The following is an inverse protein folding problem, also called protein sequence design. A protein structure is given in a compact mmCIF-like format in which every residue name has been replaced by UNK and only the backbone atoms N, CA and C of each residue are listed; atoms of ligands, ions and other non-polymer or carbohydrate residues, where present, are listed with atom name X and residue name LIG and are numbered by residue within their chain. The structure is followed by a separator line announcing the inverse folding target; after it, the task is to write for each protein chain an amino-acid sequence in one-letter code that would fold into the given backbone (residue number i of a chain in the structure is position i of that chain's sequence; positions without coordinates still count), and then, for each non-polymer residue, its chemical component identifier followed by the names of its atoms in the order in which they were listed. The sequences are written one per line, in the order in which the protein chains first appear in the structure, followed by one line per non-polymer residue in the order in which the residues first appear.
data_IF_894600147515
#
_entry.id   IF_894600147515
#
_cell.length_a   1.000
_cell.length_b   1.000
_cell.length_c   1.000
_cell.angle_alpha   90.00
_cell.angle_beta   90.00
_cell.angle_gamma   90.00
#
_symmetry.space_group_name_H-M   'P 1'
#
loop_
_entity.id
_entity.type
_entity.pdbx_description
1 polymer ?
#
# COMPACT_ATOMS: atom_id res chain seq x y z
N UNK A 1 -11.07 -27.11 -12.52
CA UNK A 1 -10.43 -26.99 -11.81
C UNK A 1 -8.88 -26.76 -12.75
N UNK A 2 -8.62 -27.20 -13.88
CA UNK A 2 -7.78 -26.51 -15.07
C UNK A 2 -7.53 -24.96 -14.54
N UNK A 3 -8.73 -24.15 -15.04
CA UNK A 3 -8.69 -22.53 -15.07
C UNK A 3 -8.33 -22.42 -13.40
N UNK A 4 -8.60 -22.88 -12.61
CA UNK A 4 -7.83 -22.03 -11.21
C UNK A 4 -6.21 -22.50 -10.69
N UNK A 5 -5.83 -23.33 -11.26
CA UNK A 5 -5.02 -24.09 -11.27
C UNK A 5 -3.70 -22.82 -12.34
N UNK A 6 -4.20 -22.78 -13.69
CA UNK A 6 -3.78 -21.19 -14.09
C UNK A 6 -3.61 -20.28 -13.49
N UNK A 7 -4.74 -19.94 -12.66
CA UNK A 7 -4.70 -18.57 -12.43
C UNK A 7 -3.87 -18.66 -10.59
N UNK A 8 -3.43 -19.76 -10.57
CA UNK A 8 -3.27 -20.13 -9.04
C UNK A 8 -4.07 -19.51 -7.73
N UNK A 9 -5.10 -20.01 -8.02
CA UNK A 9 -5.71 -19.97 -6.90
C UNK A 9 -5.43 -21.39 -6.07
N UNK A 10 -5.02 -21.59 -5.61
CA UNK A 10 -4.20 -22.91 -4.63
C UNK A 10 -5.47 -23.31 -3.45
N UNK A 11 -5.47 -22.23 -2.48
CA UNK A 11 -6.81 -22.36 -1.55
C UNK A 11 -8.21 -22.43 -1.96
N UNK A 12 -8.64 -21.99 -2.90
CA UNK A 12 -9.78 -21.95 -3.88
C UNK A 12 -10.09 -23.52 -4.48
N UNK A 13 -8.19 -23.89 -5.21
CA UNK A 13 -8.59 -25.28 -5.68
C UNK A 13 -8.43 -26.00 -5.00
N UNK A 14 -7.93 -26.13 -3.91
CA UNK A 14 -8.15 -27.20 -2.22
C UNK A 14 -9.84 -27.50 -2.51
N UNK A 15 -10.26 -26.20 -1.54
CA UNK A 15 -11.39 -26.55 -1.55
C UNK A 15 -12.57 -27.08 -2.54
N UNK A 16 -12.43 -26.28 -3.80
CA UNK A 16 -13.51 -26.89 -5.26
C UNK A 16 -12.81 -28.30 -5.67
N UNK A 17 -11.59 -28.90 -5.40
CA UNK A 17 -11.08 -30.15 -5.59
C UNK A 17 -11.78 -30.96 -4.46
N UNK A 18 -12.03 -30.87 -3.35
CA UNK A 18 -12.49 -31.30 -2.32
C UNK A 18 -14.10 -31.69 -2.25
N UNK A 19 -14.62 -30.14 -3.23
CA UNK A 19 -16.08 -30.62 -3.09
C UNK A 19 -16.63 -31.43 -4.45
N UNK A 20 -15.91 -31.19 -5.14
CA UNK A 20 -15.86 -32.24 -6.55
C UNK A 20 -15.21 -33.78 -6.26
N UNK A 21 -14.95 -34.30 -5.74
CA UNK A 21 -14.15 -35.44 -5.38
C UNK A 21 -13.09 -35.40 -6.01
N UNK A 22 -12.52 -34.82 -6.80
CA UNK A 22 -11.00 -34.67 -7.95
C UNK A 22 -10.26 -34.10 -7.10
N UNK A 23 -8.68 -34.44 -8.09
CA UNK A 23 -7.51 -34.22 -7.19
C UNK A 23 -7.41 -32.86 -7.79
N UNK A 24 -6.79 -31.85 -6.75
CA UNK A 24 -6.27 -30.69 -7.11
C UNK A 24 -5.37 -30.61 -8.05
N UNK A 25 -5.54 -29.51 -9.41
CA UNK A 25 -4.81 -29.44 -10.84
C UNK A 25 -3.40 -29.18 -9.92
N UNK A 26 -2.52 -30.05 -10.57
CA UNK A 26 -0.90 -29.80 -10.97
C UNK A 26 -0.90 -28.26 -11.64
N UNK A 27 -0.92 -27.71 -10.75
CA UNK A 27 0.27 -25.95 -11.11
C UNK A 27 1.23 -25.73 -10.97
N UNK A 28 1.80 -26.10 -12.70
CA UNK A 28 2.84 -25.82 -13.04
C UNK A 28 3.52 -24.77 -12.46
N UNK A 29 5.09 -24.71 -12.03
CA UNK A 29 5.13 -23.69 -11.40
C UNK A 29 5.84 -22.97 -12.27
N UNK A 30 5.87 -21.73 -13.02
CA UNK A 30 6.14 -20.93 -13.65
C UNK A 30 8.43 -21.89 -13.33
N UNK A 31 9.01 -22.01 -14.25
CA UNK A 31 9.84 -22.72 -14.24
C UNK A 31 10.92 -21.77 -12.77
N UNK A 32 11.08 -22.83 -11.88
CA UNK A 32 11.98 -22.33 -11.31
C UNK A 32 13.34 -22.29 -12.19
N UNK A 33 14.33 -21.52 -12.67
CA UNK A 33 15.25 -21.41 -13.37
C UNK A 33 16.29 -23.08 -13.38
N UNK A 34 15.75 -23.78 -13.69
CA UNK A 34 16.54 -25.23 -13.61
C UNK A 34 17.96 -25.12 -13.08
N UNK A 35 18.88 -24.21 -12.66
CA UNK A 35 20.17 -24.09 -12.23
C UNK A 35 20.31 -23.33 -11.18
N UNK A 36 19.31 -22.95 -10.27
CA UNK A 36 19.43 -22.09 -9.14
C UNK A 36 20.46 -23.54 -8.18
N UNK A 37 21.20 -23.02 -8.00
CA UNK A 37 22.08 -23.98 -6.23
C UNK A 37 21.25 -24.08 -5.29
N UNK A 38 21.29 -25.54 -5.42
CA UNK A 38 20.72 -25.83 -3.91
C UNK A 38 20.62 -24.99 -2.80
N UNK A 39 20.11 -24.74 -2.65
CA UNK A 39 20.12 -23.82 -0.79
C UNK A 39 19.89 -24.80 -0.18
N UNK A 40 20.63 -25.03 1.09
CA UNK A 40 20.52 -26.37 1.97
C UNK A 40 18.48 -25.85 2.39
N UNK A 41 18.32 -26.49 2.54
CA UNK A 41 16.71 -26.34 3.03
C UNK A 41 17.16 -25.95 4.69
N UNK A 42 17.45 -24.97 5.34
CA UNK A 42 16.88 -24.83 6.20
C UNK A 42 15.83 -24.64 7.15
N UNK A 43 14.84 -25.31 7.92
CA UNK A 43 13.53 -25.55 8.11
C UNK A 43 12.80 -23.74 8.94
N UNK A 44 12.02 -23.79 8.80
CA UNK A 44 11.48 -22.55 9.63
C UNK A 44 11.21 -23.15 11.23
N UNK A 45 12.30 -22.46 11.96
CA UNK A 45 11.67 -22.79 13.67
C UNK A 45 11.52 -21.56 14.28
N UNK A 46 10.60 -20.87 14.54
CA UNK A 46 10.18 -19.45 14.78
C UNK A 46 10.47 -19.82 16.42
N UNK A 47 10.34 -21.00 17.14
CA UNK A 47 10.72 -21.19 18.65
C UNK A 47 11.99 -21.09 19.09
N UNK A 48 13.20 -20.75 17.74
CA UNK A 48 14.67 -20.89 18.28
C UNK A 48 14.72 -19.29 17.60
N UNK A 49 14.08 -18.73 17.53
CA UNK A 49 14.47 -17.02 17.29
C UNK A 49 15.20 -16.59 18.48
N UNK A 50 15.75 -15.62 18.15
CA UNK A 50 16.44 -14.83 19.42
C UNK A 50 15.19 -13.25 20.01
N UNK A 51 14.97 -13.59 21.21
CA UNK A 51 14.73 -12.49 21.76
C UNK A 51 15.58 -11.86 22.62
N UNK A 52 16.17 -10.70 21.67
CA UNK A 52 17.36 -9.79 22.67
C UNK A 52 16.72 -8.71 22.94
N UNK A 53 17.01 -8.98 24.45
CA UNK A 53 16.81 -7.99 25.76
C UNK A 53 17.55 -7.69 26.08
N UNK A 54 19.11 -7.25 25.68
CA UNK A 54 19.69 -6.64 26.63
C UNK A 54 21.45 -6.11 25.66
N UNK A 55 21.55 -5.12 25.70
CA UNK A 55 23.16 -4.39 24.64
C UNK A 55 24.21 -5.22 24.34
N UNK A 56 24.54 -6.92 25.30
CA UNK A 56 25.19 -7.44 24.99
C UNK A 56 25.05 -8.21 23.75
N UNK A 57 24.13 -8.94 24.08
CA UNK A 57 23.18 -9.76 23.05
C UNK A 57 23.18 -9.13 21.69
N UNK A 58 22.60 -7.82 21.80
CA UNK A 58 22.61 -6.59 20.44
C UNK A 58 23.72 -6.70 19.44
N UNK A 59 24.62 -6.17 20.26
CA UNK A 59 26.34 -5.99 19.64
C UNK A 59 26.89 -7.13 19.57
N UNK A 60 26.86 -8.31 20.17
CA UNK A 60 26.92 -9.72 19.12
C UNK A 60 26.55 -9.97 18.06
N UNK A 61 24.79 -9.32 17.57
CA UNK A 61 24.34 -9.65 16.25
C UNK A 61 24.62 -8.58 15.29
N UNK A 62 25.28 -7.12 15.86
CA UNK A 62 25.79 -6.12 15.08
C UNK A 62 26.75 -6.81 14.78
N UNK A 63 27.89 -7.50 15.42
CA UNK A 63 29.16 -7.83 15.23
C UNK A 63 29.03 -8.84 13.69
N UNK A 64 28.24 -9.86 14.05
CA UNK A 64 27.71 -10.74 12.49
C UNK A 64 27.48 -9.82 11.56
N UNK A 65 26.34 -8.76 11.84
CA UNK A 65 26.26 -7.95 10.41
C UNK A 65 27.45 -7.97 9.80
N UNK A 66 28.11 -6.91 11.02
CA UNK A 66 29.70 -6.44 10.10
C UNK A 66 29.87 -7.51 9.38
N UNK A 67 30.77 -8.91 9.79
CA UNK A 67 31.21 -10.13 9.09
C UNK A 67 30.86 -10.22 7.76
N UNK A 68 29.11 -10.14 7.42
CA UNK A 68 28.40 -10.55 6.85
C UNK A 68 28.32 -9.81 5.69
N UNK A 69 28.50 -7.95 5.97
CA UNK A 69 28.33 -7.12 5.32
C UNK A 69 27.07 -6.99 5.02
N UNK A 70 25.92 -7.41 4.90
CA UNK A 70 24.62 -7.50 4.92
C UNK A 70 23.39 -7.82 6.44
N UNK A 71 22.18 -7.29 6.56
CA UNK A 71 20.69 -7.81 7.23
C UNK A 71 19.86 -7.67 6.63
N UNK A 72 19.28 -8.63 7.33
CA UNK A 72 17.80 -8.58 6.98
C UNK A 72 16.87 -7.70 8.10
N UNK A 73 16.23 -6.57 7.76
CA UNK A 73 15.72 -5.64 8.99
C UNK A 73 14.13 -5.24 8.71
N UNK A 74 13.00 -5.77 9.77
CA UNK A 74 11.83 -4.97 9.94
C UNK A 74 11.50 -4.43 10.70
N UNK A 75 10.62 -3.47 10.65
CA UNK A 75 10.25 -3.12 11.91
C UNK A 75 8.87 -2.85 12.67
N UNK A 76 8.67 -3.43 13.48
CA UNK A 76 7.62 -3.49 14.26
C UNK A 76 6.69 -2.43 14.78
N UNK A 77 5.34 -2.00 14.50
CA UNK A 77 5.07 -0.09 15.01
C UNK A 77 3.42 -0.39 15.47
N UNK A 78 3.32 0.76 16.26
CA UNK A 78 2.00 0.84 16.86
C UNK A 78 0.56 1.36 15.65
N UNK A 79 0.98 1.27 14.35
CA UNK A 79 -0.19 1.17 13.50
C UNK A 79 0.62 1.14 11.77
N UNK A 80 -0.34 1.46 11.23
CA UNK A 80 0.25 1.24 9.39
C UNK A 80 0.21 2.62 9.04
N UNK A 81 0.33 3.78 9.56
CA UNK A 81 0.48 5.55 9.46
C UNK A 81 1.95 5.88 9.66
N UNK A 82 2.62 5.03 8.75
CA UNK A 82 4.52 5.61 9.14
C UNK A 82 4.72 7.10 9.39
N UNK A 83 3.74 7.84 9.53
CA UNK A 83 3.69 10.18 9.58
C UNK A 83 3.35 9.88 11.10
N UNK A 84 2.58 8.57 12.16
CA UNK A 84 2.49 8.53 13.52
C UNK A 84 2.89 7.77 14.30
N UNK A 85 3.01 6.57 13.69
CA UNK A 85 3.54 4.94 14.29
C UNK A 85 4.30 5.27 14.77
N UNK A 86 4.51 4.58 15.96
CA UNK A 86 5.81 4.46 17.11
C UNK A 86 6.62 3.42 16.53
N UNK A 87 7.77 3.07 16.63
CA UNK A 87 8.75 2.12 16.73
C UNK A 87 8.67 1.18 17.62
N UNK A 88 7.74 0.02 18.05
CA UNK A 88 7.49 -1.28 18.75
C UNK A 88 8.95 -1.58 19.28
N UNK A 89 9.34 -2.21 17.88
CA UNK A 89 10.33 -3.28 18.06
C UNK A 89 11.38 -3.40 16.65
N UNK A 90 12.35 -3.81 16.75
CA UNK A 90 13.09 -4.51 15.16
C UNK A 90 13.79 -5.72 15.28
N UNK A 91 13.33 -6.38 14.16
CA UNK A 91 13.67 -7.84 14.17
C UNK A 91 15.28 -7.48 13.01
N UNK A 92 15.67 -8.48 13.40
CA UNK A 92 17.31 -8.60 11.93
C UNK A 92 17.47 -10.41 11.92
N UNK A 93 17.57 -10.42 10.44
CA UNK A 93 18.40 -11.76 10.02
C UNK A 93 19.78 -11.81 9.48
N UNK A 94 20.91 -12.13 9.93
CA UNK A 94 21.72 -12.70 9.15
C UNK A 94 22.18 -13.81 8.07
N UNK A 95 21.17 -15.28 8.69
CA UNK A 95 21.27 -16.17 7.35
C UNK A 95 20.35 -16.59 7.85
N UNK A 96 19.70 -17.86 7.14
CA UNK A 96 18.47 -18.48 6.89
C UNK A 96 17.96 -19.10 8.24
N UNK A 97 17.14 -19.24 8.88
CA UNK A 97 16.65 -19.65 10.44
C UNK A 97 17.44 -19.13 11.72
N UNK A 98 18.41 -17.97 11.50
CA UNK A 98 19.65 -17.08 12.53
C UNK A 98 18.79 -15.69 12.29
N UNK A 99 17.51 -15.54 13.27
CA UNK A 99 17.22 -14.25 13.34
C UNK A 99 16.80 -14.04 14.83
N UNK A 100 16.25 -12.64 14.82
CA UNK A 100 15.98 -12.18 16.38
C UNK A 100 15.19 -11.44 16.55
N UNK A 101 14.39 -10.97 17.95
CA UNK A 101 13.26 -9.59 17.81
C UNK A 101 13.79 -8.54 18.92
N UNK A 102 14.16 -7.25 18.88
CA UNK A 102 14.68 -6.36 19.91
C UNK A 102 13.37 -5.89 19.92
N UNK A 103 12.46 -6.30 21.00
CA UNK A 103 11.75 -5.23 21.75
C UNK A 103 12.14 -3.67 22.29
N UNK A 104 11.40 -2.91 22.27
CA UNK A 104 12.11 -1.40 22.78
C UNK A 104 10.50 -0.83 23.92
N UNK A 105 9.30 -1.31 23.35
CA UNK A 105 8.37 -0.46 24.01
C UNK A 105 7.06 -1.68 24.25
N UNK A 106 7.00 -2.58 23.93
CA UNK A 106 6.29 -3.48 25.01
C UNK A 106 5.38 -3.60 26.37
N UNK A 107 4.04 -3.07 26.19
CA UNK A 107 3.31 -2.93 27.93
C UNK A 107 3.19 -4.34 28.13
N UNK A 108 3.69 -4.25 29.77
CA UNK A 108 3.32 -5.30 30.55
C UNK A 108 1.87 -5.92 30.43
N UNK A 109 0.57 -4.77 30.20
CA UNK A 109 -0.50 -5.21 29.95
C UNK A 109 -1.08 -5.28 28.75
N UNK A 110 -2.18 -6.24 28.48
CA UNK A 110 -2.84 -5.67 27.08
C UNK A 110 -3.84 -5.81 27.33
N UNK A 111 -4.25 -4.83 28.38
CA UNK A 111 -5.64 -5.38 28.18
C UNK A 111 -6.22 -3.20 28.39
N UNK A 112 -7.16 -2.77 27.65
CA UNK A 112 -8.05 -1.28 27.88
C UNK A 112 -8.18 -1.10 29.44
N UNK A 113 -7.74 -1.42 30.20
CA UNK A 113 -8.63 -1.28 31.41
C UNK A 113 -8.41 0.74 31.84
N UNK A 114 -9.32 1.26 32.12
CA UNK A 114 -9.33 2.41 32.75
C UNK A 114 -8.28 3.07 33.67
N UNK A 115 -7.38 1.86 33.74
CA UNK A 115 -6.37 1.66 35.61
C UNK A 115 -5.30 1.10 35.14
N UNK A 116 -4.83 0.73 33.54
CA UNK A 116 -3.84 -0.14 32.66
C UNK A 116 -2.43 0.56 32.74
N UNK A 117 -1.44 0.27 33.77
CA UNK A 117 -0.07 1.03 33.64
C UNK A 117 0.32 1.02 32.36
N UNK A 118 0.77 2.21 32.17
CA UNK A 118 2.19 2.32 30.82
C UNK A 118 2.98 1.53 31.68
N UNK A 119 3.29 0.47 32.06
CA UNK A 119 4.24 0.20 32.53
C UNK A 119 4.92 -0.92 30.88
N UNK A 120 6.12 -0.94 30.89
CA UNK A 120 7.18 -1.79 30.09
C UNK A 120 6.82 -3.18 30.26
N UNK A 121 7.09 -3.53 29.84
CA UNK A 121 6.98 -5.26 29.75
C UNK A 121 8.63 -5.66 29.92
N UNK A 122 8.63 -6.02 31.35
CA UNK A 122 10.20 -6.70 31.19
C UNK A 122 11.30 -7.43 30.32
N UNK A 123 12.38 -7.63 30.03
CA UNK A 123 13.26 -8.32 29.43
C UNK A 123 12.87 -7.48 28.34
N UNK A 124 13.12 -6.05 27.82
CA UNK A 124 13.58 -5.03 26.91
C UNK A 124 14.55 -4.49 27.38
N UNK A 125 15.22 -3.78 26.45
CA UNK A 125 16.35 -2.67 26.45
C UNK A 125 15.96 -1.55 26.64
N UNK A 126 16.65 -0.43 26.73
CA UNK A 126 16.00 1.51 26.50
C UNK A 126 16.03 1.40 25.40
N UNK A 127 15.00 2.48 24.95
CA UNK A 127 14.99 2.44 22.91
C UNK A 127 16.22 3.22 23.24
N UNK A 128 16.99 4.27 23.50
CA UNK A 128 18.13 5.15 23.27
C UNK A 128 19.64 4.26 23.09
N UNK A 129 19.44 3.14 24.27
CA UNK A 129 20.52 2.60 24.09
C UNK A 129 20.41 0.91 23.21
N UNK A 130 19.37 0.72 22.64
CA UNK A 130 19.15 0.21 21.62
C UNK A 130 19.73 1.17 20.26
N UNK A 131 18.97 1.92 19.91
CA UNK A 131 18.98 3.07 18.78
C UNK A 131 21.17 3.44 18.77
N UNK A 132 21.57 3.67 19.73
CA UNK A 132 22.96 3.74 20.30
C UNK A 132 23.62 2.76 19.44
N UNK A 133 23.25 1.64 19.62
CA UNK A 133 23.99 0.32 19.18
C UNK A 133 23.60 0.36 17.34
N UNK A 134 22.45 0.21 17.07
CA UNK A 134 22.03 0.05 16.05
C UNK A 134 22.05 1.20 14.83
N UNK A 135 22.63 2.52 14.90
CA UNK A 135 22.15 3.30 14.09
C UNK A 135 23.26 3.27 13.40
N UNK A 136 24.80 3.37 13.71
CA UNK A 136 26.04 2.96 12.97
C UNK A 136 25.56 2.47 11.81
N UNK A 137 25.02 1.31 12.16
CA UNK A 137 25.30 0.18 11.58
C UNK A 137 24.08 0.21 10.40
N UNK A 138 22.59 1.08 10.84
CA UNK A 138 22.02 1.18 9.71
C UNK A 138 22.09 1.78 8.67
N UNK A 139 23.32 3.09 9.05
CA UNK A 139 23.65 4.29 8.38
C UNK A 139 24.70 4.04 7.64
N UNK A 140 25.93 2.78 7.81
CA UNK A 140 26.84 2.57 7.40
C UNK A 140 26.80 1.81 6.12
N UNK A 141 27.33 3.12 4.54
CA UNK A 141 27.35 2.19 3.65
C UNK A 141 28.02 1.38 2.56
N UNK A 142 28.54 0.61 3.58
CA UNK A 142 29.39 -0.45 3.54
C UNK A 142 28.17 -2.26 4.02
N UNK A 143 27.40 -1.85 4.81
CA UNK A 143 26.26 -2.94 5.03
C UNK A 143 25.09 -2.50 4.38
N UNK A 144 24.33 -3.87 3.72
CA UNK A 144 23.44 -3.74 3.41
C UNK A 144 22.02 -4.33 4.00
N UNK A 145 21.19 -3.59 3.85
CA UNK A 145 19.88 -3.70 4.65
C UNK A 145 19.00 -4.17 3.89
N UNK A 146 18.22 -5.40 3.97
CA UNK A 146 17.53 -6.42 3.23
C UNK A 146 16.11 -5.95 4.05
N UNK A 147 14.89 -5.87 3.05
CA UNK A 147 14.03 -5.50 3.51
C UNK A 147 12.54 -5.97 2.54
N UNK A 148 11.81 -6.00 3.16
CA UNK A 148 10.31 -6.19 2.00
C UNK A 148 9.22 -4.44 2.73
N UNK A 149 9.06 -4.16 1.57
CA UNK A 149 8.50 -2.78 1.41
C UNK A 149 9.28 -1.74 2.50
N UNK A 150 10.76 -1.64 2.35
CA UNK A 150 11.80 -0.68 2.66
C UNK A 150 11.29 0.34 2.86
N UNK A 151 10.16 1.12 2.05
CA UNK A 151 10.02 2.44 2.17
C UNK A 151 9.63 2.86 3.45
N UNK A 152 8.68 1.97 4.02
CA UNK A 152 8.03 1.90 5.35
C UNK A 152 8.73 2.11 6.40
N UNK A 153 9.76 1.13 6.47
CA UNK A 153 11.05 0.89 7.78
C UNK A 153 11.51 2.44 7.48
N UNK A 154 12.16 2.66 6.26
CA UNK A 154 12.85 4.25 6.05
C UNK A 154 12.21 5.16 6.44
N UNK A 155 11.21 5.20 6.38
CA UNK A 155 10.08 6.08 7.09
C UNK A 155 10.02 6.43 8.92
N UNK A 156 9.97 5.78 9.23
CA UNK A 156 10.61 4.62 10.82
C UNK A 156 11.23 5.29 11.60
N UNK A 157 12.65 5.01 10.97
CA UNK A 157 14.01 5.38 10.93
C UNK A 157 14.31 6.69 10.67
N UNK A 158 13.31 7.21 9.68
CA UNK A 158 13.41 9.12 9.66
C UNK A 158 12.87 9.73 10.48
N UNK A 159 12.03 9.24 11.53
CA UNK A 159 11.20 10.10 12.14
C UNK A 159 12.04 9.73 13.58
N UNK A 160 13.40 8.94 13.85
CA UNK A 160 14.07 8.97 14.91
C UNK A 160 15.54 9.25 14.32
N UNK A 161 15.36 9.85 13.15
CA UNK A 161 16.47 10.56 13.05
C UNK A 161 17.44 9.92 12.52
N UNK A 162 17.41 8.57 11.99
CA UNK A 162 17.88 7.76 11.12
C UNK A 162 18.12 7.47 9.72
N UNK A 163 19.33 7.49 8.88
CA UNK A 163 18.91 7.80 7.60
C UNK A 163 19.57 6.04 7.15
N UNK A 164 18.73 5.38 6.67
CA UNK A 164 18.93 3.67 6.46
C UNK A 164 19.41 3.77 5.09
N UNK A 165 20.75 3.41 4.60
CA UNK A 165 21.10 3.05 3.13
C UNK A 165 22.59 2.49 3.52
N UNK A 166 23.16 1.72 2.47
CA UNK A 166 21.93 1.70 1.50
C UNK A 166 20.94 0.10 1.83
N UNK A 167 20.25 -0.20 0.74
CA UNK A 167 19.12 -1.12 0.86
C UNK A 167 18.89 -1.67 -0.31
N UNK A 168 18.22 -3.04 0.47
CA UNK A 168 17.63 -3.81 -1.05
C UNK A 168 15.99 -4.86 -0.75
N UNK A 169 15.08 -4.55 -1.60
CA UNK A 169 13.62 -4.17 -1.06
C UNK A 169 13.23 -5.73 -1.99
N UNK A 170 12.61 -6.65 -1.37
CA UNK A 170 12.42 -7.95 -1.88
C UNK A 170 11.23 -7.74 -2.43
N UNK A 171 10.22 -6.88 -1.86
CA UNK A 171 9.32 -6.62 -3.17
C UNK A 171 9.04 -5.74 -3.78
N UNK A 172 10.17 -5.33 -4.47
CA UNK A 172 10.24 -4.23 -5.58
C UNK A 172 11.69 -5.87 -6.23
N UNK A 173 11.97 -6.42 -5.74
CA UNK A 173 12.87 -7.40 -6.81
C UNK A 173 11.75 -8.29 -7.19
N UNK A 174 10.78 -8.64 -6.48
CA UNK A 174 9.98 -9.80 -7.07
C UNK A 174 8.88 -8.86 -7.97
N UNK A 175 8.39 -7.37 -7.87
CA UNK A 175 7.49 -7.29 -8.94
C UNK A 175 8.64 -6.45 -10.16
N UNK A 176 10.20 -6.11 -9.74
CA UNK A 176 10.62 -5.94 -11.71
C UNK A 176 10.80 -7.17 -12.54
N UNK A 177 10.68 -8.36 -11.62
CA UNK A 177 10.47 -10.14 -12.19
C UNK A 177 9.34 -9.97 -12.79
N UNK A 178 8.12 -9.51 -11.91
CA UNK A 178 6.77 -10.31 -12.24
C UNK A 178 5.56 -9.29 -12.20
N UNK A 179 5.82 -8.06 -12.14
CA UNK A 179 4.87 -7.28 -12.42
C UNK A 179 3.42 -7.54 -13.13
N UNK A 180 2.49 -7.59 -12.35
CA UNK A 180 1.07 -7.73 -13.09
C UNK A 180 0.51 -9.26 -12.90
N UNK A 181 1.64 -10.59 -12.71
CA UNK A 181 1.52 -11.81 -12.88
C UNK A 181 0.67 -12.17 -11.32
N UNK A 182 1.25 -11.43 -9.90
CA UNK A 182 0.80 -12.25 -8.92
C UNK A 182 1.35 -11.16 -8.09
N UNK A 183 0.74 -10.85 -6.63
CA UNK A 183 1.16 -10.05 -5.54
C UNK A 183 2.21 -10.33 -5.32
N UNK A 184 2.63 -9.38 -4.78
CA UNK A 184 4.29 -8.74 -4.38
C UNK A 184 4.16 -9.08 -2.36
N UNK A 185 2.99 -8.90 -1.98
CA UNK A 185 2.92 -9.00 -0.36
C UNK A 185 4.15 -9.83 0.44
N UNK A 186 4.78 -10.05 1.26
CA UNK A 186 5.23 -11.37 2.36
C UNK A 186 4.37 -12.60 2.05
N UNK A 187 3.81 -12.28 2.53
CA UNK A 187 2.57 -13.64 2.39
C UNK A 187 2.83 -14.20 1.19
N UNK A 188 2.74 -13.94 0.29
CA UNK A 188 1.91 -14.08 -0.84
C UNK A 188 3.55 -14.94 -1.93
N UNK A 189 4.47 -14.33 -1.43
CA UNK A 189 5.94 -14.41 -2.00
C UNK A 189 6.31 -15.80 -0.87
N UNK A 190 6.66 -15.89 0.17
CA UNK A 190 6.86 -16.89 0.57
C UNK A 190 6.17 -18.16 0.91
N UNK A 191 4.72 -18.29 0.17
CA UNK A 191 4.22 -19.07 0.18
C UNK A 191 4.46 -20.02 -1.44
N UNK A 192 4.75 -18.42 -2.19
CA UNK A 192 4.90 -19.12 -3.60
C UNK A 192 6.12 -19.62 -3.68
N UNK A 193 7.55 -19.33 -2.97
CA UNK A 193 8.66 -19.36 -3.35
C UNK A 193 9.68 -20.15 -2.30
N UNK A 194 9.29 -20.44 -1.18
CA UNK A 194 9.89 -21.14 -0.21
C UNK A 194 8.71 -21.94 0.27
N UNK A 195 7.40 -21.92 0.13
CA UNK A 195 6.62 -23.37 -0.02
C UNK A 195 5.96 -22.99 1.88
N UNK A 196 6.45 -22.06 2.04
CA UNK A 196 6.30 -21.54 4.11
C UNK A 196 4.66 -20.62 3.98
N UNK A 197 3.73 -21.30 5.31
CA UNK A 197 2.92 -20.10 5.43
C UNK A 197 3.18 -19.56 6.51
N UNK A 198 3.49 -17.70 6.47
CA UNK A 198 4.21 -17.36 7.63
C UNK A 198 3.03 -17.06 8.75
N UNK A 199 3.46 -16.77 10.05
CA UNK A 199 2.73 -16.55 11.50
C UNK A 199 1.63 -15.30 10.82
N UNK A 200 0.53 -15.40 10.92
CA UNK A 200 -0.59 -14.11 10.83
C UNK A 200 -0.70 -13.17 11.22
N UNK A 201 -0.24 -12.01 10.95
CA UNK A 201 -0.71 -11.22 12.57
C UNK A 201 -1.54 -11.07 13.15
N UNK A 202 -3.02 -11.03 12.20
CA UNK A 202 -4.55 -11.33 12.45
C UNK A 202 -4.23 -11.61 13.84
N UNK A 203 -4.36 -13.06 14.08
CA UNK A 203 -4.65 -13.34 15.38
C UNK A 203 -4.02 -12.68 16.55
N UNK A 204 -2.66 -11.93 16.31
CA UNK A 204 -1.62 -11.31 17.38
C UNK A 204 -2.93 -9.94 17.65
N UNK A 205 -3.04 -8.98 16.73
CA UNK A 205 -3.68 -7.99 16.80
C UNK A 205 -4.99 -8.00 17.40
N UNK A 206 -5.88 -8.90 16.48
CA UNK A 206 -7.22 -8.76 16.82
C UNK A 206 -7.93 -8.70 15.24
N UNK A 207 -9.49 -8.02 15.34
CA UNK A 207 -9.96 -7.31 14.51
C UNK A 207 -10.74 -6.57 14.80
N UNK A 208 -11.34 -5.40 13.95
CA UNK A 208 -12.59 -4.40 14.21
C UNK A 208 -11.67 -3.34 15.22
N UNK A 209 -12.89 -3.07 16.00
CA UNK A 209 -12.60 -1.99 17.58
C UNK A 209 -12.00 -2.32 18.11
N UNK A 210 -11.91 -4.01 18.12
CA UNK A 210 -11.18 -4.33 19.42
C UNK A 210 -9.41 -5.09 19.27
N UNK A 211 -9.25 -4.24 18.19
CA UNK A 211 -7.91 -4.70 17.56
C UNK A 211 -7.07 -3.82 18.58
N UNK A 212 -5.90 -4.70 19.13
CA UNK A 212 -4.97 -4.18 19.32
C UNK A 212 -3.66 -3.79 18.91
N UNK A 213 -2.93 -2.87 19.12
CA UNK A 213 -1.42 -2.70 18.60
C UNK A 213 -0.56 -3.41 18.86
N UNK A 214 0.72 -3.45 18.09
CA UNK A 214 1.63 -4.40 18.40
C UNK A 214 2.42 -4.83 19.86
N UNK A 215 2.92 -3.09 19.95
CA UNK A 215 2.80 -3.02 21.74
C UNK A 215 2.41 -3.59 22.98
N UNK A 216 1.20 -4.52 22.42
CA UNK A 216 0.30 -4.92 23.79
C UNK A 216 0.58 -6.12 22.98
N UNK A 217 0.83 -6.67 21.98
CA UNK A 217 1.27 -8.41 21.33
C UNK A 217 2.23 -8.94 22.96
N UNK A 218 1.91 -9.83 23.35
CA UNK A 218 3.28 -11.00 24.37
C UNK A 218 3.95 -10.75 23.50
N UNK A 219 5.17 -10.81 24.59
CA UNK A 219 6.48 -10.72 23.67
C UNK A 219 7.35 -12.45 23.14
N UNK A 220 6.54 -13.16 24.12
CA UNK A 220 6.75 -14.72 23.54
C UNK A 220 6.10 -15.28 21.70
N UNK A 221 4.79 -14.20 21.16
CA UNK A 221 4.61 -14.53 20.00
C UNK A 221 5.12 -13.05 19.05
N UNK A 222 5.14 -12.29 19.90
CA UNK A 222 6.02 -10.73 19.17
C UNK A 222 7.73 -11.39 18.79
N UNK A 223 7.90 -12.15 19.22
CA UNK A 223 9.50 -12.41 19.02
C UNK A 223 9.36 -13.40 17.63
N UNK A 224 8.21 -14.16 17.63
CA UNK A 224 8.22 -15.34 16.43
C UNK A 224 7.48 -15.09 15.62
N UNK A 225 6.99 -14.31 15.54
CA UNK A 225 6.43 -13.30 14.21
C UNK A 225 7.13 -12.46 13.57
N UNK A 226 7.80 -11.47 14.51
CA UNK A 226 8.52 -10.54 14.04
C UNK A 226 9.85 -10.86 13.46
N UNK A 227 10.66 -11.65 14.18
CA UNK A 227 11.71 -12.50 13.52
C UNK A 227 11.59 -13.61 12.76
N UNK A 228 10.46 -14.10 12.53
CA UNK A 228 9.91 -15.01 11.21
C UNK A 228 10.00 -13.87 9.59
N UNK A 229 9.46 -12.57 9.81
CA UNK A 229 9.48 -11.48 8.80
C UNK A 229 11.12 -11.31 8.24
N UNK A 230 11.95 -11.15 9.02
CA UNK A 230 13.47 -10.73 9.09
C UNK A 230 13.87 -12.08 8.54
N UNK A 231 13.35 -13.21 8.90
CA UNK A 231 14.09 -14.28 8.19
C UNK A 231 13.41 -14.79 6.95
N UNK A 232 12.42 -14.83 6.64
CA UNK A 232 11.59 -14.98 5.81
C UNK A 232 11.67 -13.64 4.57
N UNK A 233 11.96 -12.42 4.87
CA UNK A 233 12.74 -11.92 3.78
C UNK A 233 13.94 -11.75 3.39
N UNK A 234 14.89 -12.25 4.25
CA UNK A 234 16.44 -12.60 3.80
C UNK A 234 16.48 -14.20 2.83
N UNK A 235 15.22 -14.69 3.04
CA UNK A 235 15.58 -15.80 2.67
C UNK A 235 15.08 -15.85 0.73
N UNK A 236 13.97 -14.96 0.73
CA UNK A 236 13.37 -14.45 -0.59
C UNK A 236 14.36 -13.40 -1.18
N UNK A 237 15.56 -12.89 -0.29
CA UNK A 237 16.38 -11.85 -1.05
C UNK A 237 17.65 -12.64 -1.84
N UNK A 238 18.07 -13.70 -1.13
CA UNK A 238 18.84 -14.66 -1.37
C UNK A 238 18.41 -15.28 -2.70
N UNK A 239 17.39 -15.99 -2.54
CA UNK A 239 16.68 -16.58 -3.62
C UNK A 239 16.34 -15.48 -4.73
N UNK A 240 15.80 -14.06 -5.01
CA UNK A 240 15.54 -13.03 -5.85
C UNK A 240 16.62 -12.38 -6.40
N UNK A 241 17.83 -12.04 -5.79
CA UNK A 241 19.11 -11.29 -6.01
C UNK A 241 19.74 -12.13 -6.86
N UNK A 242 20.06 -13.16 -6.94
CA UNK A 242 20.44 -13.68 -8.63
C UNK A 242 19.67 -13.71 -9.63
N UNK A 243 18.41 -14.02 -9.74
CA UNK A 243 17.72 -13.85 -10.65
C UNK A 243 17.19 -12.94 -11.36
N UNK A 244 17.49 -11.59 -10.47
CA UNK A 244 17.41 -10.19 -11.25
C UNK A 244 18.01 -10.03 -12.52
N UNK A 245 19.15 -10.80 -13.05
CA UNK A 245 19.68 -10.64 -13.98
C UNK A 245 19.73 -11.78 -14.61
N UNK A 246 19.12 -13.44 -14.75
CA UNK A 246 18.79 -13.99 -15.41
C UNK A 246 17.69 -13.34 -16.13
N UNK A 247 16.14 -13.00 -15.19
CA UNK A 247 15.23 -12.34 -16.02
C UNK A 247 15.62 -10.60 -16.47
N UNK A 248 16.93 -10.36 -16.57
CA UNK A 248 17.29 -9.22 -17.21
C UNK A 248 16.78 -7.96 -17.18
N UNK A 249 16.01 -7.78 -15.80
CA UNK A 249 15.66 -6.63 -15.19
C UNK A 249 16.72 -5.94 -13.82
N UNK A 250 18.17 -6.66 -13.80
CA UNK A 250 18.90 -5.76 -13.28
C UNK A 250 19.01 -4.38 -13.43
N UNK A 251 18.75 -3.84 -14.31
CA UNK A 251 18.97 -2.58 -14.86
C UNK A 251 18.28 -1.60 -14.24
N UNK A 252 16.87 -2.25 -14.26
CA UNK A 252 15.32 -1.63 -13.91
C UNK A 252 15.36 -1.57 -12.27
N UNK A 253 15.52 -2.67 -11.51
CA UNK A 253 15.54 -2.65 -10.28
C UNK A 253 16.72 -2.07 -9.66
N UNK A 254 17.99 -1.70 -10.13
CA UNK A 254 18.99 -1.11 -9.32
C UNK A 254 19.32 0.46 -9.80
N UNK A 255 19.03 1.10 -10.87
CA UNK A 255 18.63 2.32 -10.90
C UNK A 255 17.28 2.65 -11.68
N UNK A 256 15.90 2.51 -11.01
CA UNK A 256 14.65 2.67 -11.07
C UNK A 256 14.10 2.57 -9.58
N UNK A 257 14.19 1.31 -9.61
CA UNK A 257 12.79 1.11 -8.33
C UNK A 257 13.88 1.22 -6.91
N UNK A 258 14.87 0.86 -6.54
CA UNK A 258 15.70 0.70 -5.61
C UNK A 258 15.99 2.29 -4.90
N UNK A 259 16.68 2.90 -5.78
CA UNK A 259 16.87 4.25 -5.52
C UNK A 259 15.59 5.00 -5.45
N UNK A 260 14.52 5.18 -6.14
CA UNK A 260 13.21 5.66 -6.02
C UNK A 260 12.53 5.40 -4.69
N UNK A 261 12.83 4.61 -3.44
CA UNK A 261 12.31 3.96 -2.44
C UNK A 261 12.81 5.42 -1.54
N UNK A 262 13.96 5.83 -1.50
CA UNK A 262 14.23 7.00 -0.44
C UNK A 262 13.94 8.45 -1.10
N UNK A 263 13.61 8.69 -2.10
CA UNK A 263 13.02 9.83 -2.77
C UNK A 263 11.54 9.86 -2.86
N UNK A 264 10.66 8.61 -2.73
CA UNK A 264 9.24 8.47 -2.32
C UNK A 264 9.11 8.95 -0.81
N UNK A 265 9.89 8.22 0.14
CA UNK A 265 10.11 8.41 1.46
C UNK A 265 10.21 9.68 1.61
N UNK A 266 11.08 10.53 1.27
CA UNK A 266 11.16 12.12 1.53
C UNK A 266 9.76 12.86 0.35
N UNK A 267 9.51 12.64 -0.19
CA UNK A 267 8.02 13.06 -1.03
C UNK A 267 7.24 13.11 0.45
N UNK A 268 7.09 11.60 0.72
CA UNK A 268 5.71 10.98 1.45
C UNK A 268 6.03 11.65 2.87
N UNK A 269 7.02 12.01 3.79
CA UNK A 269 7.67 12.44 4.54
C UNK A 269 7.32 14.14 4.37
N UNK A 270 7.74 15.11 3.67
CA UNK A 270 7.51 15.96 3.32
C UNK A 270 5.85 16.49 3.03
N UNK A 271 5.09 15.34 2.50
CA UNK A 271 3.73 16.18 2.40
C UNK A 271 3.47 17.55 1.67
N UNK A 272 2.48 17.19 1.09
CA UNK A 272 1.72 18.64 0.96
C UNK A 272 0.82 19.46 2.02
N UNK A 273 0.70 20.74 1.85
CA UNK A 273 -0.06 21.50 2.68
C UNK A 273 -1.23 21.87 1.86
N UNK A 274 -2.53 21.57 2.77
CA UNK A 274 -3.82 21.84 2.30
C UNK A 274 -4.11 22.89 3.41
N UNK A 275 -5.36 24.32 2.93
CA UNK A 275 -6.01 24.64 3.32
C UNK A 275 -7.72 24.22 3.70
N UNK A 276 -7.34 23.95 4.98
CA UNK A 276 -8.57 23.20 5.69
C UNK A 276 -9.48 24.07 5.56
N UNK A 277 -10.03 25.80 5.86
CA UNK A 277 -11.02 26.37 5.55
C UNK A 277 -11.32 26.46 4.28
N UNK A 278 -10.68 26.41 2.82
CA UNK A 278 -10.87 26.73 2.00
C UNK A 278 -11.71 25.31 1.42
N UNK A 279 -11.24 23.58 2.21
CA UNK A 279 -11.78 22.59 1.94
C UNK A 279 -13.31 22.51 2.85
N UNK A 280 -13.55 23.52 3.85
CA UNK A 280 -14.62 23.13 4.43
C UNK A 280 -15.76 23.80 4.13
N UNK A 281 -15.02 25.17 3.47
CA UNK A 281 -15.99 26.17 2.98
C UNK A 281 -16.65 25.40 1.32
N UNK A 282 -15.81 25.21 1.17
CA UNK A 282 -16.09 23.75 -0.14
C UNK A 282 -17.05 22.51 0.09
N UNK A 283 -16.93 22.08 1.02
CA UNK A 283 -17.64 21.17 1.37
C UNK A 283 -19.64 21.51 1.73
N UNK A 284 -19.36 23.02 2.57
CA UNK A 284 -20.88 23.76 2.79
C UNK A 284 -21.38 23.87 1.36
N UNK A 285 -20.80 24.60 0.23
CA UNK A 285 -21.34 24.85 -0.42
C UNK A 285 -21.64 23.55 -1.98
N UNK A 286 -20.67 22.64 -1.44
CA UNK A 286 -20.91 21.45 -2.46
C UNK A 286 -22.23 20.76 -1.76
N UNK A 287 -22.58 20.89 -0.47
CA UNK A 287 -24.09 20.69 0.57
C UNK A 287 -25.40 21.32 -0.15
N UNK A 288 -25.06 22.10 -0.13
CA UNK A 288 -26.03 23.32 -0.54
C UNK A 288 -26.49 22.64 -2.27
N UNK A 289 -25.72 22.66 -2.51
CA UNK A 289 -25.83 22.45 -4.44
C UNK A 289 -26.24 21.17 -4.27
N UNK A 290 -26.12 20.07 -3.77
CA UNK A 290 -26.21 18.76 -3.37
C UNK A 290 -28.03 18.54 -3.53
N UNK A 291 -28.45 19.66 -2.27
CA UNK A 291 -29.29 19.58 -1.89
C UNK A 291 -30.78 19.92 -2.82
N UNK A 292 -30.42 21.37 -3.18
CA UNK A 292 -30.92 22.02 -4.49
C UNK A 292 -30.95 20.64 -5.51
N UNK A 293 -30.14 19.51 -5.95
CA UNK A 293 -30.16 19.02 -6.85
C UNK A 293 -31.13 17.10 -6.77
N UNK A 294 -31.01 17.35 -5.35
CA UNK A 294 -31.88 15.92 -4.22
C UNK A 294 -33.36 16.70 -4.58
N UNK A 295 -33.64 17.83 -4.43
CA UNK A 295 -35.07 18.35 -4.31
C UNK A 295 -35.78 18.45 -6.16
N UNK A 296 -34.84 18.92 -7.22
CA UNK A 296 -35.54 18.83 -8.31
C UNK A 296 -35.58 17.21 -8.66
N UNK A 297 -34.37 16.23 -8.31
CA UNK A 297 -34.60 14.87 -8.83
C UNK A 297 -35.62 14.19 -8.11
N UNK A 298 -36.57 14.91 -7.32
CA UNK A 298 -37.58 14.17 -6.03
C UNK A 298 -38.91 14.95 -7.13
N UNK A 299 -38.61 15.74 -7.41
CA UNK A 299 -39.92 16.80 -8.36
C UNK A 299 -39.92 15.76 -9.68
N UNK A 300 -38.60 15.46 -10.27
CA UNK A 300 -38.76 14.45 -11.68
C UNK A 300 -39.07 13.24 -10.89
N UNK A 301 -38.83 12.68 -10.12
CA UNK A 301 -39.22 11.50 -9.73
C UNK A 301 -40.49 11.00 -9.24
N UNK A 302 -41.25 11.91 -8.70
CA UNK A 302 -42.33 12.54 -8.31
C UNK A 302 -42.98 11.66 -6.98
N UNK A 303 -41.39 11.44 -5.98
CA UNK A 303 -41.12 10.70 -4.86
C UNK A 303 -40.10 11.36 -3.80
N UNK A 304 -39.94 11.34 -2.85
CA UNK A 304 -38.43 11.33 -2.10
C UNK A 304 -38.08 9.77 -1.94
N UNK A 305 -36.29 9.63 -2.32
CA UNK A 305 -35.85 8.33 -2.21
C UNK A 305 -34.53 8.44 -1.90
N UNK A 306 -33.50 7.82 -2.01
CA UNK A 306 -31.93 7.65 -1.64
C UNK A 306 -31.58 7.98 -2.62
N UNK A 307 -31.06 9.23 -3.49
CA UNK A 307 -30.29 9.70 -4.48
C UNK A 307 -29.18 8.51 -5.15
N UNK A 308 -28.11 8.19 -3.79
CA UNK A 308 -27.08 7.82 -3.69
C UNK A 308 -27.43 6.07 -3.72
N UNK A 309 -28.34 5.66 -3.88
CA UNK A 309 -28.83 4.15 -4.08
C UNK A 309 -29.05 4.31 -5.52
N UNK A 310 -28.03 3.10 -5.86
CA UNK A 310 -28.03 2.43 -7.25
C UNK A 310 -29.46 1.91 -7.76
N UNK A 311 -29.84 0.76 -6.16
CA UNK A 311 -31.38 0.14 -6.33
C UNK A 311 -32.68 0.85 -6.29
N UNK A 312 -32.63 1.78 -5.35
CA UNK A 312 -33.63 2.72 -5.41
C UNK A 312 -33.89 3.36 -7.07
N UNK A 313 -32.96 4.33 -7.51
CA UNK A 313 -32.54 4.54 -8.55
C UNK A 313 -33.16 3.98 -9.72
N UNK A 314 -32.88 2.71 -10.00
CA UNK A 314 -33.03 1.89 -10.94
C UNK A 314 -33.98 1.52 -10.76
N UNK A 315 -34.83 1.22 -9.80
CA UNK A 315 -36.32 1.03 -9.57
C UNK A 315 -37.11 2.07 -10.59
N UNK A 316 -36.61 3.11 -9.81
CA UNK A 316 -37.36 4.50 -10.50
C UNK A 316 -37.30 4.79 -11.91
N UNK A 317 -36.15 4.69 -12.35
CA UNK A 317 -36.16 4.98 -14.19
C UNK A 317 -36.39 3.91 -14.66
N UNK A 318 -36.59 3.02 -14.77
CA UNK A 318 -36.54 1.75 -15.23
C UNK A 318 -38.25 0.39 -15.05
N UNK A 319 -38.36 0.79 -13.75
CA UNK A 319 -39.66 0.42 -13.17
C UNK A 319 -40.66 1.32 -13.06
N UNK A 320 -40.55 2.42 -12.55
CA UNK A 320 -42.02 3.15 -12.50
C UNK A 320 -41.74 4.21 -13.53
N UNK A 321 -40.98 4.56 -14.01
CA UNK A 321 -40.79 5.19 -14.97
C UNK A 321 -40.80 4.93 -16.76
N UNK A 322 -40.18 3.41 -17.03
CA UNK A 322 -40.19 2.87 -17.78
C UNK A 322 -39.42 2.85 -18.71
N UNK A 323 -38.31 3.59 -18.16
CA UNK A 323 -37.19 4.14 -19.73
C UNK A 323 -36.70 2.84 -19.92
N UNK A 324 -36.33 2.93 -21.32
CA UNK A 324 -35.55 1.73 -22.48
C UNK A 324 -33.97 1.57 -21.51
N UNK A 325 -33.51 0.93 -21.61
CA UNK A 325 -32.38 0.38 -21.45
C UNK A 325 -31.34 -0.21 -20.27
N UNK A 326 -32.48 -0.91 -19.39
CA UNK A 326 -32.51 -0.75 -17.77
C UNK A 326 -31.78 -2.87 -18.31
N UNK A 327 -30.17 -2.54 -17.97
CA UNK A 327 -29.89 -3.75 -17.59
C UNK A 327 -29.81 -4.48 -16.47
N UNK A 328 -30.13 -5.67 -16.02
CA UNK A 328 -30.02 -6.18 -14.74
C UNK A 328 -28.45 -6.68 -14.12
N UNK A 329 -28.34 -6.61 -13.73
CA UNK A 329 -26.85 -6.85 -13.31
C UNK A 329 -26.84 -8.72 -11.98
N UNK A 330 -25.59 -8.64 -11.98
CA UNK A 330 -25.60 -10.37 -11.25
C UNK A 330 -26.58 -10.45 -10.05
N UNK A 331 -26.65 -9.26 -9.54
CA UNK A 331 -27.71 -9.43 -8.34
C UNK A 331 -29.23 -8.67 -8.16
N UNK A 332 -29.26 -9.10 -9.42
CA UNK A 332 -30.65 -8.48 -10.27
C UNK A 332 -31.55 -7.18 -9.80
N UNK A 333 -30.72 -6.48 -9.99
CA UNK A 333 -30.87 -4.84 -9.48
C UNK A 333 -30.48 -4.21 -11.11
N UNK A 334 -31.29 -3.03 -11.30
CA UNK A 334 -30.49 -2.44 -12.86
C UNK A 334 -29.47 -1.96 -12.53
N UNK A 335 -28.39 -1.61 -13.58
CA UNK A 335 -27.30 -0.82 -13.65
C UNK A 335 -27.68 0.68 -13.72
N UNK A 336 -27.05 1.54 -12.98
CA UNK A 336 -27.27 2.67 -13.07
C UNK A 336 -25.68 3.12 -13.34
N UNK A 337 -24.88 2.76 -13.89
CA UNK A 337 -23.55 2.95 -14.14
C UNK A 337 -23.50 4.64 -14.44
N UNK A 338 -21.90 5.47 -15.14
CA UNK A 338 -21.91 6.58 -16.03
C UNK A 338 -22.65 6.93 -16.83
N UNK A 339 -22.00 5.63 -17.64
CA UNK A 339 -22.59 5.11 -19.45
C UNK A 339 -23.94 4.94 -20.01
N UNK A 340 -24.52 4.20 -18.62
CA UNK A 340 -26.45 3.70 -18.65
C UNK A 340 -26.64 4.82 -18.31
N UNK A 341 -26.57 6.46 -17.58
CA UNK A 341 -26.52 7.67 -17.25
C UNK A 341 -26.84 8.38 -18.39
N UNK A 342 -25.64 8.24 -18.79
CA UNK A 342 -25.54 9.64 -20.07
C UNK A 342 -26.39 9.04 -21.11
N UNK A 343 -26.22 7.99 -21.73
CA UNK A 343 -27.15 7.73 -22.68
C UNK A 343 -28.58 7.99 -22.41
N UNK A 344 -29.13 7.84 -20.86
CA UNK A 344 -30.62 8.27 -20.76
C UNK A 344 -30.48 9.63 -20.82
N UNK A 345 -29.43 10.27 -20.36
CA UNK A 345 -29.25 12.06 -20.32
C UNK A 345 -29.77 12.51 -21.90
N UNK A 346 -29.25 12.16 -22.86
CA UNK A 346 -29.96 12.18 -23.82
C UNK A 346 -31.28 12.63 -24.30
N UNK A 347 -32.34 11.92 -23.49
CA UNK A 347 -33.55 11.90 -23.60
C UNK A 347 -34.34 12.58 -22.00
N UNK A 348 -34.06 12.16 -20.99
CA UNK A 348 -34.64 12.40 -20.21
C UNK A 348 -33.68 13.25 -18.82
N UNK A 349 -34.52 14.67 -18.26
CA UNK A 349 -33.73 15.40 -17.03
C UNK A 349 -33.31 14.53 -16.62
N UNK A 350 -33.91 13.86 -15.61
CA UNK A 350 -33.45 13.21 -14.44
C UNK A 350 -32.37 12.23 -14.11
N UNK A 351 -31.97 11.52 -15.57
CA UNK A 351 -30.73 10.80 -15.44
C UNK A 351 -29.47 12.28 -15.05
N UNK A 352 -29.97 13.24 -16.03
CA UNK A 352 -28.77 14.07 -16.28
C UNK A 352 -28.44 14.78 -14.63
N UNK A 353 -29.75 15.08 -13.89
CA UNK A 353 -29.23 15.75 -12.53
C UNK A 353 -28.78 14.76 -11.57
N UNK A 354 -28.91 13.99 -12.16
CA UNK A 354 -28.21 11.95 -10.80
C UNK A 354 -26.74 11.88 -11.72
N UNK A 355 -26.53 12.10 -12.61
CA UNK A 355 -24.92 12.57 -12.75
C UNK A 355 -24.56 13.19 -11.77
N UNK A 356 -24.85 15.09 -11.86
CA UNK A 356 -24.30 15.73 -11.60
C UNK A 356 -24.23 16.39 -9.92
N UNK A 357 -25.59 15.24 -9.31
CA UNK A 357 -25.68 15.07 -7.94
C UNK A 357 -24.42 14.03 -7.48
N UNK A 358 -24.06 13.33 -8.54
CA UNK A 358 -23.18 11.83 -8.27
C UNK A 358 -22.11 12.34 -8.03
N UNK A 359 -21.33 13.29 -9.43
CA UNK A 359 -20.08 14.27 -9.33
C UNK A 359 -20.13 15.07 -8.12
N UNK A 360 -20.64 15.68 -7.79
CA UNK A 360 -20.67 16.41 -6.38
C UNK A 360 -20.62 15.99 -5.00
N UNK A 361 -21.21 14.66 -5.09
CA UNK A 361 -21.36 13.72 -4.23
C UNK A 361 -20.03 12.81 -3.50
N UNK A 362 -19.65 12.70 -5.01
CA UNK A 362 -18.23 12.12 -4.84
C UNK A 362 -17.04 12.85 -4.64
N UNK A 363 -17.22 14.00 -5.30
CA UNK A 363 -16.23 15.53 -4.86
C UNK A 363 -16.38 15.98 -3.62
N UNK A 364 -17.10 15.96 -2.72
CA UNK A 364 -17.56 16.22 -1.58
C UNK A 364 -16.58 15.11 -0.49
N UNK A 365 -17.42 13.74 -0.47
CA UNK A 365 -16.82 12.67 -0.04
C UNK A 365 -15.64 12.66 0.29
N UNK A 366 -14.96 12.16 -1.20
CA UNK A 366 -13.99 11.86 -1.54
C UNK A 366 -12.26 12.85 -1.57
N UNK A 367 -12.86 14.04 -1.53
CA UNK A 367 -11.94 15.41 -1.86
C UNK A 367 -12.11 16.64 -0.77
N UNK A 368 -13.21 16.84 -0.36
CA UNK A 368 -13.42 17.68 0.41
C UNK A 368 -13.30 17.39 2.06
N UNK A 369 -14.22 16.51 2.48
CA UNK A 369 -14.15 15.85 3.82
C UNK A 369 -13.33 14.85 3.85
N UNK A 370 -12.77 13.61 3.03
CA UNK A 370 -11.80 12.83 3.33
C UNK A 370 -10.25 13.49 3.53
N UNK A 371 -10.37 14.42 2.41
CA UNK A 371 -8.96 15.23 2.68
C UNK A 371 -8.71 16.04 3.73
N UNK A 372 -9.66 16.67 4.65
CA UNK A 372 -9.83 17.44 5.70
C UNK A 372 -9.20 16.09 6.97
N UNK A 373 -9.76 15.16 7.39
CA UNK A 373 -9.23 14.09 7.93
C UNK A 373 -7.92 13.68 7.86
N UNK A 374 -7.29 13.54 6.72
CA UNK A 374 -5.62 13.05 5.96
C UNK A 374 -4.89 14.20 6.04
N UNK A 375 -5.38 15.47 7.07
CA UNK A 375 -4.36 16.41 7.51
C UNK A 375 -3.54 15.94 8.98
N UNK A 376 -2.64 15.40 8.99
CA UNK A 376 -1.58 15.47 9.73
C UNK A 376 -1.64 16.34 10.71
N UNK A 377 -1.67 16.05 12.18
CA UNK A 377 -1.73 16.83 13.19
C UNK A 377 -0.61 17.83 13.83
N UNK A 378 0.22 16.99 13.84
CA UNK A 378 1.42 17.53 13.72
C UNK A 378 2.34 18.39 12.93
N UNK A 379 2.50 18.19 11.94
CA UNK A 379 2.59 18.97 10.50
C UNK A 379 1.72 19.79 9.69
N UNK A 380 0.48 20.01 10.03
CA UNK A 380 -0.68 19.91 9.59
C UNK A 380 -0.76 20.21 8.11
N UNK A 381 -0.03 19.00 7.17
CA UNK A 381 -0.05 18.63 6.07
C UNK A 381 -0.28 17.49 5.31
N UNK A 382 -1.00 16.91 4.10
CA UNK A 382 -1.08 16.02 3.78
C UNK A 382 0.09 14.81 3.60
N UNK A 383 -0.29 13.66 4.29
CA UNK A 383 1.13 12.86 3.39
C UNK A 383 0.46 11.52 2.44
N UNK A 384 0.46 11.43 1.55
CA UNK A 384 0.28 10.33 0.57
C UNK A 384 0.94 8.77 0.73
N UNK A 385 0.69 7.71 0.29
CA UNK A 385 1.39 6.88 0.26
C UNK A 385 1.33 6.36 -0.76
N UNK A 386 2.57 6.24 -1.73
CA UNK A 386 2.72 6.57 -3.17
C UNK A 386 3.04 4.79 -3.24
N UNK A 387 2.16 4.01 -4.19
CA UNK A 387 2.65 2.43 -4.47
C UNK A 387 3.79 2.38 -5.67
N UNK A 388 4.00 1.76 -5.34
CA UNK A 388 5.49 1.41 -6.26
C UNK A 388 5.16 0.16 -7.23
N UNK A 389 4.58 -0.65 -6.55
CA UNK A 389 4.07 -2.33 -6.94
C UNK A 389 2.41 -1.72 -7.38
N UNK A 390 2.11 -0.98 -7.08
CA UNK A 390 0.28 -1.00 -7.16
C UNK A 390 -0.21 -1.35 -8.71
N UNK A 391 0.38 -0.44 -9.91
CA UNK A 391 -0.10 -0.82 -11.38
C UNK A 391 0.75 -1.98 -11.66
N UNK A 392 -0.12 -3.13 -12.57
CA UNK A 392 1.36 -3.49 -13.59
C UNK A 392 1.71 -3.27 -14.54
N UNK A 393 1.53 -1.67 -15.01
CA UNK A 393 2.47 -0.99 -16.15
C UNK A 393 3.41 -0.26 -15.51
N UNK A 394 3.94 -0.43 -14.28
CA UNK A 394 5.00 0.30 -13.15
C UNK A 394 4.88 1.97 -13.41
N UNK A 395 3.43 2.05 -13.49
CA UNK A 395 2.97 3.48 -12.43
C UNK A 395 2.95 3.02 -11.31
N UNK A 396 3.33 4.24 -10.92
CA UNK A 396 3.12 5.16 -9.05
C UNK A 396 1.30 5.01 -9.10
N UNK A 397 1.02 4.45 -7.83
CA UNK A 397 -0.33 4.29 -7.21
C UNK A 397 -0.08 5.38 -6.42
N UNK A 398 -1.38 6.05 -5.82
CA UNK A 398 -1.35 6.84 -4.66
C UNK A 398 -2.63 6.73 -3.89
N UNK A 399 -2.74 6.26 -2.70
CA UNK A 399 -3.44 5.99 -1.46
C UNK A 399 -3.57 6.88 -0.38
N UNK A 400 -4.51 7.27 0.62
CA UNK A 400 -4.82 7.37 1.51
C UNK A 400 -3.97 9.11 2.02
N UNK A 401 -4.24 9.61 1.21
CA UNK A 401 -5.33 9.99 0.50
C UNK A 401 -5.15 9.48 -1.34
N UNK A 402 -5.74 9.00 -2.13
CA UNK A 402 -5.31 9.09 -3.89
C UNK A 402 -5.68 10.61 -4.08
N UNK A 403 -4.53 11.06 -4.53
CA UNK A 403 -3.73 12.48 -4.90
C UNK A 403 -3.88 12.77 -6.39
N UNK A 404 -3.93 11.18 -7.31
CA UNK A 404 -3.71 11.23 -8.70
C UNK A 404 -5.12 11.09 -9.23
N UNK A 405 -5.96 11.47 -8.69
CA UNK A 405 -7.48 10.78 -9.17
C UNK A 405 -8.36 12.52 -9.01
N UNK A 406 -7.36 13.42 -8.56
CA UNK A 406 -8.11 15.19 -8.35
C UNK A 406 -8.36 15.78 -10.01
N UNK A 407 -9.67 15.71 -10.21
CA UNK A 407 -10.03 16.67 -11.33
C UNK A 407 -9.52 17.40 -12.05
N UNK A 408 -9.39 17.62 -12.98
CA UNK A 408 -8.22 18.61 -13.87
C UNK A 408 -9.15 19.65 -14.37
N UNK A 409 -10.09 18.80 -15.26
CA UNK A 409 -10.96 19.50 -16.55
C UNK A 409 -12.05 20.11 -16.18
N UNK A 410 -12.65 19.87 -14.91
CA UNK A 410 -14.19 20.37 -14.14
C UNK A 410 -13.60 21.80 -13.45
N UNK A 411 -14.33 22.76 -13.70
CA UNK A 411 -14.09 24.09 -12.83
C UNK A 411 -14.24 23.70 -10.87
N UNK A 412 -15.10 22.48 -10.90
CA UNK A 412 -14.86 22.01 -9.41
C UNK A 412 -13.82 20.98 -8.87
N UNK A 413 -13.10 20.70 -9.95
CA UNK A 413 -11.84 19.95 -9.71
C UNK A 413 -10.77 20.95 -9.77
N UNK A 414 -10.74 21.63 -10.13
CA UNK A 414 -9.94 22.88 -9.92
C UNK A 414 -9.94 24.04 -8.84
N UNK A 415 -11.42 24.18 -8.47
CA UNK A 415 -11.12 24.54 -7.38
C UNK A 415 -10.87 23.89 -6.23
N UNK A 416 -10.94 22.80 -6.28
CA UNK A 416 -10.08 21.50 -4.88
C UNK A 416 -8.97 21.90 -5.22
N UNK A 417 -8.21 21.96 -6.05
CA UNK A 417 -6.78 22.11 -6.46
C UNK A 417 -6.09 23.43 -5.71
N UNK A 418 -6.98 24.50 -5.41
CA UNK A 418 -6.96 26.12 -5.13
C UNK A 418 -6.60 25.72 -3.75
N UNK A 419 -7.54 24.38 -3.34
CA UNK A 419 -6.83 24.13 -1.66
C UNK A 419 -5.31 23.47 -1.16
N UNK A 420 -4.78 23.67 -2.33
CA UNK A 420 -3.41 22.79 -1.87
C UNK A 420 -2.51 24.42 -2.51
N UNK A 421 -2.24 24.54 -1.25
CA UNK A 421 -1.27 25.50 -0.99
C UNK A 421 0.01 25.65 -0.89
N UNK A 422 0.97 26.52 -1.24
CA UNK A 422 2.32 26.83 -0.88
C UNK A 422 2.92 26.94 0.60
N UNK A 423 3.53 27.01 1.13
CA UNK A 423 3.83 27.55 2.75
C UNK A 423 4.12 29.20 2.25
N UNK A 424 4.22 30.04 3.30
CA UNK A 424 4.68 31.62 3.66
C UNK A 424 6.08 31.58 3.02
N UNK A 425 6.50 32.07 1.82
CA UNK A 425 7.49 32.34 1.08
C UNK A 425 7.89 31.08 0.10
N UNK A 426 7.04 30.24 -0.09
CA UNK A 426 7.34 29.33 -1.19
C UNK A 426 6.28 29.49 -2.44
N UNK A 427 5.97 29.30 -3.40
CA UNK A 427 5.18 28.96 -4.52
C UNK A 427 5.59 27.48 -5.05
N UNK A 428 4.17 26.95 -5.44
CA UNK A 428 4.06 25.86 -6.28
C UNK A 428 4.28 25.55 -8.04
N UNK A 429 5.14 24.99 -7.89
CA UNK A 429 5.24 24.60 -9.71
C UNK A 429 4.95 23.11 -9.85
N UNK A 430 4.87 23.73 -10.93
CA UNK A 430 3.75 21.75 -11.82
C UNK A 430 5.07 21.74 -12.77
N UNK A 431 5.58 20.89 -13.25
CA UNK A 431 6.06 20.23 -14.20
C UNK A 431 5.68 18.98 -15.05
N UNK A 432 5.07 18.55 -16.15
CA UNK A 432 4.52 17.48 -16.99
C UNK A 432 5.34 17.50 -18.51
N UNK A 433 5.38 16.25 -18.75
CA UNK A 433 5.63 16.17 -19.62
C UNK A 433 4.69 15.88 -20.80
N UNK A 434 4.33 16.64 -21.76
CA UNK A 434 4.17 16.59 -22.60
C UNK A 434 3.38 15.71 -23.65
N UNK A 435 2.04 15.22 -23.22
CA UNK A 435 2.02 14.27 -24.37
C UNK A 435 3.09 12.64 -24.62
N UNK A 436 3.62 12.26 -23.71
CA UNK A 436 4.79 11.68 -23.10
C UNK A 436 4.22 10.23 -23.67
N UNK A 437 3.47 9.46 -23.89
CA UNK A 437 2.70 8.34 -24.24
C UNK A 437 2.61 8.16 -25.47
N UNK A 438 2.23 9.44 -25.74
CA UNK A 438 2.07 9.72 -27.94
C UNK A 438 3.36 9.45 -28.49
N UNK A 439 4.70 10.28 -27.76
CA UNK A 439 6.00 10.58 -28.23
C UNK A 439 6.51 9.29 -27.81
N UNK A 440 6.34 8.70 -27.00
CA UNK A 440 6.77 7.16 -27.08
C UNK A 440 6.28 6.31 -28.19
N UNK A 441 4.92 6.07 -28.19
CA UNK A 441 4.39 5.66 -29.45
C UNK A 441 4.89 5.85 -30.82
N UNK A 442 5.22 7.53 -30.92
CA UNK A 442 5.42 7.71 -32.30
C UNK A 442 7.60 7.47 -32.21
N UNK A 443 7.64 7.19 -31.33
CA UNK A 443 9.20 6.79 -31.27
C UNK A 443 9.27 5.06 -30.92
N UNK A 444 8.45 4.27 -30.43
CA UNK A 444 8.63 2.75 -30.76
C UNK A 444 7.95 2.09 -32.09
N UNK A 445 6.99 2.78 -32.45
CA UNK A 445 5.93 2.65 -33.85
C UNK A 445 6.33 3.30 -34.96
N UNK A 446 7.78 3.79 -34.63
CA UNK A 446 9.02 4.74 -35.79
C UNK A 446 7.67 5.35 -36.93
N UNK A 447 7.04 6.42 -36.14
CA UNK A 447 6.05 7.15 -37.63
C UNK A 447 6.41 8.41 -37.52
N UNK A 448 7.29 8.41 -39.16
CA UNK A 448 8.03 9.79 -39.30
C UNK A 448 6.99 11.01 -39.25
N UNK A 449 6.00 11.08 -39.51
CA UNK A 449 5.27 11.88 -39.77
C UNK A 449 4.64 12.51 -38.41
N UNK A 450 4.59 11.78 -37.21
CA UNK A 450 4.31 11.67 -36.29
C UNK A 450 5.64 12.55 -35.11
N UNK A 451 6.85 11.41 -35.43
CA UNK A 451 8.09 12.53 -35.00
C UNK A 451 8.39 13.90 -35.42
N UNK A 452 7.80 14.20 -36.68
CA UNK A 452 7.83 15.32 -37.17
C UNK A 452 7.11 16.34 -36.50
N UNK A 453 5.92 15.86 -36.87
CA UNK A 453 5.12 16.88 -36.04
C UNK A 453 5.65 17.18 -34.55
N UNK A 454 5.70 16.82 -33.82
CA UNK A 454 6.31 16.86 -32.44
C UNK A 454 7.81 17.62 -32.38
N UNK A 455 8.61 17.21 -33.78
CA UNK A 455 10.06 18.42 -33.80
C UNK A 455 9.41 19.85 -34.40
N UNK A 456 8.50 19.84 -35.02
CA UNK A 456 7.89 21.16 -35.43
C UNK A 456 7.41 22.06 -34.54
N UNK A 457 6.79 21.39 -33.27
CA UNK A 457 5.57 22.15 -32.25
C UNK A 457 4.63 22.06 -31.84
#
# INVERSE_FOLDING_TARGET
LGFLGEMEFRTLSKRVADILGKEPPLIVQASVIEDAPAVREVPFAPELYEHVADAVALRGWVEQVYEFGYVAVDTETTGLDEMIAQLVGISLAVEPGRACYIPLIHKANAGDDLFGSDELAQGQMRVAEALDILTPMLEDPAILKIGQNMKYDAKIFAQLGITVAPIDDTMLMSYAMHAGLHGHGMDALSERYLSHTPIPIKPLLGSGKSAVTFDKVPLTDAVRYAAEDADITLRLWQLFKPQLHRAQVTKVYETLERPLVPVLAGMERSGIKVDRDTLSRMSNAFSQKMAALEDEIYELAGRKFNVGSPKQLGEILFGEMGLEGGKRGKTGAYATGADVLEDLATEHDLPRRVLDWRQLSKLKSTYTDALQDHINKDTGRVHTSYLITGASTGRLASTDPNLQNIPIRSEEGRRIREAFVAEPGKILVALDYSQIELRILAHMANIPALKQAFVDG
#
